data_IF_017736897543
#
_entry.id   IF_017736897543
#
_cell.length_a   1.000
_cell.length_b   1.000
_cell.length_c   1.000
_cell.angle_alpha   90.00
_cell.angle_beta   90.00
_cell.angle_gamma   90.00
#
_symmetry.space_group_name_H-M   'P 1'
#
loop_
_entity.id
_entity.type
_entity.pdbx_description
1 polymer ?
#
# COMPACT_ATOMS: atom_id res chain seq x y z
N UNK A 1 -6.17 -1.27 18.63
CA UNK A 1 -5.04 -1.69 17.59
C UNK A 1 -5.50 -1.02 16.48
N UNK A 2 -5.88 -0.90 15.85
CA UNK A 2 -6.36 -0.58 13.92
C UNK A 2 -6.67 1.47 14.85
N UNK A 3 -7.33 1.51 15.60
CA UNK A 3 -7.51 3.26 15.79
C UNK A 3 -5.79 3.61 16.46
N UNK A 4 -5.27 2.62 17.25
CA UNK A 4 -3.91 3.25 17.79
C UNK A 4 -3.03 3.83 16.70
N UNK A 5 -3.30 2.53 15.77
CA UNK A 5 -2.38 2.99 14.23
C UNK A 5 -2.92 3.77 13.18
N UNK A 6 -3.72 4.28 12.84
CA UNK A 6 -4.46 5.56 12.59
C UNK A 6 -4.30 6.38 13.32
N UNK A 7 -4.28 6.97 14.92
CA UNK A 7 -3.50 7.64 15.83
C UNK A 7 -2.46 8.40 15.60
N UNK A 8 -1.51 6.91 15.38
CA UNK A 8 0.08 7.38 15.40
C UNK A 8 0.36 7.64 14.45
N UNK A 9 -0.35 7.70 12.99
CA UNK A 9 -0.36 7.72 11.81
C UNK A 9 -0.63 9.44 11.62
N UNK A 10 -1.55 9.54 12.39
CA UNK A 10 -1.94 11.25 12.03
C UNK A 10 -0.90 11.93 12.64
N UNK A 11 0.00 11.50 13.82
CA UNK A 11 0.87 12.40 14.67
C UNK A 11 1.79 12.13 13.37
N UNK A 12 2.02 11.34 12.52
CA UNK A 12 3.50 11.39 11.43
C UNK A 12 2.72 12.50 10.36
N UNK A 13 1.57 13.38 10.54
CA UNK A 13 1.32 13.97 8.77
C UNK A 13 0.44 13.09 8.24
N UNK A 14 0.00 11.80 8.13
CA UNK A 14 -0.20 10.92 7.44
C UNK A 14 -1.75 10.57 7.75
N UNK A 15 -2.72 10.78 6.72
CA UNK A 15 -4.04 10.37 6.97
C UNK A 15 -4.59 9.12 5.78
N UNK A 16 -5.52 8.51 6.21
CA UNK A 16 -5.71 7.79 5.55
C UNK A 16 -6.50 8.50 4.12
N UNK A 17 -6.22 7.59 2.88
CA UNK A 17 -6.98 7.86 1.83
C UNK A 17 -8.49 6.85 1.33
N UNK A 18 -8.52 7.43 0.36
CA UNK A 18 -9.81 6.26 -0.15
C UNK A 18 -9.20 4.96 -1.07
N UNK A 19 -9.64 4.32 -1.12
CA UNK A 19 -9.18 3.20 -2.29
C UNK A 19 -10.16 3.70 -3.32
N UNK A 20 -10.79 4.56 -3.57
CA UNK A 20 -11.05 5.44 -5.07
C UNK A 20 -9.51 6.07 -5.58
N UNK A 21 -8.84 6.79 -4.61
CA UNK A 21 -7.73 7.86 -4.59
C UNK A 21 -6.46 7.11 -4.79
N UNK A 22 -6.39 6.13 -4.31
CA UNK A 22 -5.44 4.81 -4.45
C UNK A 22 -5.19 4.30 -6.07
N UNK A 23 -6.54 3.93 -6.26
CA UNK A 23 -6.57 2.86 -7.82
C UNK A 23 -6.45 4.26 -8.57
N UNK A 24 -6.41 5.64 -8.75
CA UNK A 24 -6.68 6.62 -9.73
C UNK A 24 -5.08 7.10 -9.61
N UNK A 25 -4.06 7.00 -8.28
CA UNK A 25 -3.16 7.29 -8.41
C UNK A 25 -2.03 6.16 -9.11
N UNK A 26 -2.54 4.83 -8.79
CA UNK A 26 -1.93 3.85 -9.72
C UNK A 26 -2.22 3.92 -11.18
N UNK A 27 -3.41 4.04 -11.50
CA UNK A 27 -3.60 3.87 -12.70
C UNK A 27 -3.27 5.09 -13.72
N UNK A 28 -2.52 6.91 -12.85
CA UNK A 28 -1.99 7.37 -14.04
C UNK A 28 -0.60 7.20 -13.92
N UNK A 29 0.25 6.24 -13.22
CA UNK A 29 1.06 5.75 -13.61
C UNK A 29 1.49 3.85 -13.93
N UNK A 30 0.05 3.72 -14.75
CA UNK A 30 0.21 2.46 -15.97
C UNK A 30 0.09 0.99 -14.42
N UNK A 31 -0.59 1.43 -13.43
CA UNK A 31 -0.81 0.09 -12.82
C UNK A 31 -2.38 0.09 -12.20
N UNK A 32 -2.54 -1.15 -11.99
CA UNK A 32 -3.76 -1.43 -11.18
C UNK A 32 -3.55 -2.09 -9.68
N UNK A 33 -4.66 -2.01 -8.63
CA UNK A 33 -4.52 -2.96 -7.87
C UNK A 33 -5.41 -4.40 -7.70
N UNK A 34 -4.64 -5.39 -7.46
CA UNK A 34 -5.64 -6.27 -7.97
C UNK A 34 -5.74 -7.00 -6.90
N UNK A 35 -7.24 -7.18 -6.18
CA UNK A 35 -7.73 -6.55 -5.33
C UNK A 35 -8.17 -8.52 -5.28
N UNK A 36 -8.09 -8.94 -6.23
CA UNK A 36 -7.99 -10.82 -5.79
C UNK A 36 -7.02 -11.42 -5.02
N UNK A 37 -5.95 -10.60 -4.93
CA UNK A 37 -4.91 -10.71 -3.73
C UNK A 37 -5.16 -9.93 -2.35
N UNK A 38 -6.45 -9.58 -2.23
CA UNK A 38 -6.27 -9.15 -0.56
C UNK A 38 -6.49 -10.18 0.08
N UNK A 39 -5.43 -10.07 0.91
CA UNK A 39 -5.34 -10.91 2.16
C UNK A 39 -5.17 -10.41 3.14
N UNK A 40 -5.88 -11.10 4.56
CA UNK A 40 -5.72 -9.98 5.57
C UNK A 40 -4.49 -10.92 6.57
N UNK A 41 -4.06 -10.13 7.07
CA UNK A 41 -2.66 -10.28 7.85
C UNK A 41 -2.77 -8.68 9.10
N UNK A 42 -1.43 -9.19 10.01
CA UNK A 42 -1.49 -8.59 10.71
C UNK A 42 0.42 -7.67 10.11
N UNK A 43 0.80 -6.68 10.34
CA UNK A 43 1.59 -6.21 9.85
C UNK A 43 2.27 -6.05 11.02
N UNK A 44 3.63 -5.94 11.40
CA UNK A 44 4.88 -5.85 12.49
C UNK A 44 5.66 -4.41 12.46
N UNK A 45 5.50 -3.77 13.33
CA UNK A 45 6.84 -2.34 12.81
C UNK A 45 7.77 -3.56 13.35
N UNK A 46 9.06 -3.61 12.72
CA UNK A 46 10.22 -4.02 13.09
C UNK A 46 11.51 -3.15 13.64
N UNK A 47 11.30 -2.34 13.80
CA UNK A 47 12.12 -1.25 13.85
C UNK A 47 11.54 0.30 15.00
N UNK A 48 12.43 0.93 15.36
CA UNK A 48 11.56 2.54 15.97
C UNK A 48 11.20 2.43 17.25
N UNK A 49 10.61 3.60 17.51
CA UNK A 49 9.89 3.55 18.86
C UNK A 49 8.29 2.62 19.00
N UNK A 50 7.93 1.61 18.17
CA UNK A 50 6.91 1.23 17.79
C UNK A 50 7.22 -0.44 17.67
N UNK A 51 8.57 -0.70 17.64
CA UNK A 51 8.94 -1.78 17.63
C UNK A 51 8.42 -3.08 17.97
N UNK A 52 7.89 -4.34 17.65
CA UNK A 52 7.10 -5.29 18.25
C UNK A 52 5.19 -4.92 18.12
N UNK A 53 4.82 -3.55 17.65
CA UNK A 53 3.74 -3.50 17.45
C UNK A 53 3.00 -3.75 16.62
N UNK A 54 2.00 -4.71 16.53
CA UNK A 54 1.51 -4.99 15.29
C UNK A 54 0.30 -4.32 15.21
N UNK A 55 -0.34 -4.38 13.75
CA UNK A 55 -2.14 -3.95 13.36
C UNK A 55 -2.62 -4.19 12.39
N UNK A 56 -3.94 -4.53 12.01
CA UNK A 56 -4.32 -5.15 11.01
C UNK A 56 -4.43 -4.64 10.00
N UNK A 57 -4.19 -5.55 9.08
CA UNK A 57 -3.71 -5.05 7.52
C UNK A 57 -4.33 -5.81 6.40
N UNK A 58 -4.22 -5.04 5.07
CA UNK A 58 -5.08 -5.82 3.83
C UNK A 58 -3.86 -6.19 3.35
N UNK A 59 -2.76 -6.45 2.41
CA UNK A 59 -1.55 -6.87 1.71
C UNK A 59 -2.77 -7.59 0.31
N UNK A 60 -2.66 -6.14 -0.70
CA UNK A 60 -2.89 -7.01 -2.32
C UNK A 60 -1.67 -6.83 -2.93
N UNK A 61 -2.26 -7.41 -4.56
CA UNK A 61 -1.39 -7.43 -5.31
C UNK A 61 -1.31 -5.38 -6.29
N UNK A 62 -0.44 -5.54 -6.74
CA UNK A 62 -0.42 -4.33 -7.83
C UNK A 62 0.20 -4.91 -8.72
N UNK A 63 -0.48 -4.49 -9.97
CA UNK A 63 -0.12 -5.38 -11.55
C UNK A 63 0.04 -3.75 -12.56
N UNK A 64 0.67 -4.05 -13.42
CA UNK A 64 0.79 -3.34 -14.86
C UNK A 64 -0.97 -3.66 -15.29
N UNK A 65 -0.84 -2.18 -16.09
CA UNK A 65 -2.68 -2.47 -16.48
C UNK A 65 -2.53 -2.89 -17.95
N UNK A 66 -1.54 -3.06 -18.62
CA UNK A 66 -1.32 -3.39 -20.08
C UNK A 66 -0.75 -4.80 -20.17
N UNK A 67 0.05 -5.09 -19.20
CA UNK A 67 0.76 -6.52 -19.32
C UNK A 67 -0.03 -7.70 -18.56
N UNK A 68 -1.02 -6.78 -17.32
CA UNK A 68 -1.15 -7.89 -16.15
C UNK A 68 -0.35 -8.25 -14.97
N UNK A 69 0.92 -8.18 -15.80
CA UNK A 69 2.19 -8.28 -14.85
C UNK A 69 2.31 -8.11 -13.44
N UNK A 70 2.39 -9.12 -12.54
CA UNK A 70 2.60 -8.37 -11.10
C UNK A 70 3.94 -7.47 -11.28
N UNK A 71 4.11 -6.10 -10.13
CA UNK A 71 5.31 -5.43 -10.13
C UNK A 71 6.42 -6.17 -9.97
N UNK A 72 6.49 -7.19 -9.02
CA UNK A 72 7.87 -8.19 -8.56
C UNK A 72 7.59 -9.59 -9.68
N UNK A 73 6.80 -9.12 -10.69
CA UNK A 73 7.76 -10.10 -11.69
C UNK A 73 8.82 -9.54 -12.55
N UNK A 74 9.57 -10.94 -12.73
CA UNK A 74 11.19 -10.62 -13.49
C UNK A 74 10.71 -10.00 -14.83
N UNK A 75 9.82 -10.12 -15.75
CA UNK A 75 9.38 -9.82 -16.77
C UNK A 75 8.53 -8.44 -16.85
N UNK A 76 8.59 -7.82 -15.71
CA UNK A 76 7.56 -6.64 -15.47
C UNK A 76 8.48 -5.44 -15.83
N UNK A 77 7.61 -4.28 -16.30
CA UNK A 77 8.92 -3.29 -16.47
C UNK A 77 10.06 -2.19 -15.43
N UNK A 78 10.58 -2.09 -15.79
CA UNK A 78 11.46 -1.46 -14.45
C UNK A 78 12.15 0.13 -15.11
N UNK A 79 11.42 0.91 -15.62
CA UNK A 79 11.34 1.91 -16.07
C UNK A 79 11.04 2.95 -15.39
N UNK A 80 10.49 4.15 -15.43
CA UNK A 80 10.07 5.72 -15.13
C UNK A 80 8.92 5.49 -14.29
N UNK A 81 7.87 4.53 -14.53
CA UNK A 81 6.95 4.24 -14.27
C UNK A 81 7.01 3.16 -12.85
N UNK A 82 7.86 2.67 -12.80
CA UNK A 82 8.30 1.43 -12.17
C UNK A 82 8.62 2.29 -11.20
N UNK A 83 9.72 3.31 -11.70
CA UNK A 83 10.57 3.78 -9.84
C UNK A 83 9.65 4.51 -9.42
N UNK A 84 8.74 5.70 -10.01
CA UNK A 84 7.32 6.11 -9.49
C UNK A 84 6.56 5.39 -8.78
N UNK A 85 6.53 4.56 -9.03
CA UNK A 85 5.50 3.15 -8.33
C UNK A 85 6.41 3.05 -7.12
N UNK A 86 7.60 3.09 -6.84
CA UNK A 86 8.41 2.14 -5.78
C UNK A 86 8.47 4.03 -4.49
N UNK A 87 8.58 4.84 -5.47
CA UNK A 87 8.63 6.26 -4.69
C UNK A 87 7.32 5.97 -3.90
N UNK A 88 6.05 5.66 -4.51
CA UNK A 88 4.37 5.84 -3.72
C UNK A 88 5.08 4.92 -2.42
N UNK A 89 5.20 3.54 -2.71
CA UNK A 89 5.31 2.93 -1.76
C UNK A 89 6.24 3.00 -0.65
N UNK A 90 6.97 3.26 -0.91
CA UNK A 90 8.24 4.06 -0.01
C UNK A 90 8.15 5.25 1.10
N UNK A 91 7.05 6.23 0.65
CA UNK A 91 6.29 7.22 0.84
C UNK A 91 5.70 6.87 2.07
N UNK A 92 5.05 5.50 2.34
CA UNK A 92 3.96 4.92 3.28
C UNK A 92 2.63 6.11 3.57
N UNK A 93 2.86 7.20 2.39
CA UNK A 93 1.55 8.38 3.07
C UNK A 93 0.08 7.39 2.32
N UNK A 94 0.30 7.03 0.88
CA UNK A 94 -0.87 6.13 0.51
C UNK A 94 -1.39 5.04 1.60
N UNK A 95 -2.17 5.38 2.03
CA UNK A 95 -2.99 3.91 2.59
C UNK A 95 -4.49 4.36 2.75
N UNK A 96 -5.27 3.16 2.47
CA UNK A 96 -6.45 3.12 2.86
C UNK A 96 -7.26 2.68 4.35
N UNK A 97 -7.54 2.76 5.26
CA UNK A 97 -8.29 2.01 6.06
C UNK A 97 -9.86 1.59 5.47
N UNK A 98 -9.95 0.18 5.45
CA UNK A 98 -11.01 -0.96 4.78
C UNK A 98 -11.13 -2.07 5.44
N UNK A 99 -12.52 -2.64 5.27
CA UNK A 99 -12.68 -4.22 6.06
C UNK A 99 -12.01 -4.36 7.52
N UNK A 100 -11.90 -3.16 8.25
CA UNK A 100 -11.50 -2.94 9.31
C UNK A 100 -9.83 -3.46 9.74
N UNK A 101 -8.99 -2.51 8.51
CA UNK A 101 -7.73 -3.08 8.51
C UNK A 101 -7.00 -2.14 7.49
N UNK A 102 -6.28 -1.99 7.60
CA UNK A 102 -5.14 -1.21 6.97
C UNK A 102 -4.91 -1.41 5.57
N UNK A 103 -4.56 -0.75 4.80
CA UNK A 103 -4.48 -1.41 3.10
C UNK A 103 -3.15 -0.35 3.23
N UNK A 104 -1.97 -1.03 2.70
CA UNK A 104 -1.02 0.09 2.65
C UNK A 104 -0.20 -0.15 0.83
N UNK A 105 0.38 0.16 0.32
CA UNK A 105 0.70 0.21 -1.13
C UNK A 105 2.45 0.21 -0.55
#
# INVERSE_FOLDING_TARGET
MLDDEIAARAVRGQSPSTISHIASTLASIGYELDRSMDCRSFSRWMTGPRAGHSYPCITTGIRETDTKLSFCNVDARRDEKFNTLQNLRRSGNLFAVTRGAILDL
#
